data_IF_356415247481
#
_entry.id   IF_356415247481
#
_cell.length_a   1.000
_cell.length_b   1.000
_cell.length_c   1.000
_cell.angle_alpha   90.00
_cell.angle_beta   90.00
_cell.angle_gamma   90.00
#
_symmetry.space_group_name_H-M   'P 1'
#
loop_
_entity.id
_entity.type
_entity.pdbx_description
1 polymer ?
#
# COMPACT_ATOMS: atom_id res chain seq x y z
N UNK A 1 -14.61 -18.77 14.00
CA UNK A 1 -13.46 -17.63 12.81
C UNK A 1 -13.44 -18.97 11.85
N UNK A 2 -12.85 -18.67 10.48
CA UNK A 2 -12.41 -19.29 9.49
C UNK A 2 -11.09 -19.92 9.52
N UNK A 3 -10.52 -21.34 9.60
CA UNK A 3 -9.24 -21.30 9.70
C UNK A 3 -8.74 -22.61 9.08
N UNK A 4 -7.42 -22.93 8.94
CA UNK A 4 -7.33 -23.73 7.87
C UNK A 4 -6.52 -24.72 8.95
N UNK A 5 -6.36 -25.89 9.22
CA UNK A 5 -5.94 -27.21 9.74
C UNK A 5 -5.26 -27.88 8.91
N UNK A 6 -4.28 -28.57 9.57
CA UNK A 6 -3.35 -29.95 9.12
C UNK A 6 -3.48 -30.93 9.90
N UNK A 7 -3.51 -32.11 9.45
CA UNK A 7 -3.09 -33.46 9.82
C UNK A 7 -2.18 -34.23 9.27
N UNK A 8 -1.90 -35.35 9.77
CA UNK A 8 -1.14 -36.59 9.18
C UNK A 8 -2.03 -37.18 8.24
N UNK A 9 -1.19 -38.10 7.52
CA UNK A 9 -2.03 -38.81 6.53
C UNK A 9 -3.45 -39.65 6.80
N UNK A 10 -3.43 -39.79 8.57
CA UNK A 10 -4.67 -40.80 8.65
C UNK A 10 -5.19 -39.49 9.91
N UNK A 11 -5.70 -38.41 9.22
CA UNK A 11 -6.15 -36.99 10.03
C UNK A 11 -5.83 -37.07 11.59
N UNK A 12 -4.55 -37.43 11.97
CA UNK A 12 -4.30 -37.55 13.17
C UNK A 12 -3.42 -35.99 13.50
N UNK A 13 -3.35 -35.49 14.95
CA UNK A 13 -2.28 -34.70 15.30
C UNK A 13 -2.01 -35.04 16.44
N UNK A 14 -0.63 -35.10 16.79
CA UNK A 14 -0.13 -35.32 18.02
C UNK A 14 0.26 -34.29 19.36
N UNK A 15 -0.63 -33.92 19.53
CA UNK A 15 -0.60 -32.66 20.99
C UNK A 15 0.04 -33.22 21.87
N UNK A 16 1.25 -33.08 22.85
CA UNK A 16 2.01 -33.68 23.43
C UNK A 16 2.50 -35.47 23.17
N UNK A 17 2.08 -35.91 22.32
CA UNK A 17 2.79 -36.91 22.19
C UNK A 17 1.61 -37.87 22.20
N UNK A 18 0.54 -37.33 22.56
CA UNK A 18 -0.62 -37.96 22.07
C UNK A 18 -1.77 -37.60 20.56
N UNK A 19 -1.72 -38.85 20.62
CA UNK A 19 -2.73 -39.31 18.74
C UNK A 19 -4.34 -38.59 19.66
N UNK A 20 -4.31 -37.43 18.68
CA UNK A 20 -5.62 -37.14 18.35
C UNK A 20 -6.34 -37.18 16.87
N UNK A 21 -7.34 -38.11 16.78
CA UNK A 21 -7.92 -38.57 15.64
C UNK A 21 -9.06 -37.56 15.31
N UNK A 22 -9.24 -36.81 14.25
CA UNK A 22 -10.19 -36.00 13.21
C UNK A 22 -10.73 -36.64 12.91
N UNK A 23 -12.00 -36.38 12.39
CA UNK A 23 -12.86 -36.93 11.21
C UNK A 23 -13.85 -35.69 10.74
N UNK A 24 -14.07 -35.69 9.48
CA UNK A 24 -14.25 -34.32 8.58
C UNK A 24 -15.63 -34.51 9.00
N UNK A 25 -15.78 -32.90 9.30
CA UNK A 25 -17.67 -32.73 9.53
C UNK A 25 -17.77 -32.79 11.16
N UNK A 26 -17.06 -33.23 12.10
CA UNK A 26 -17.15 -33.35 13.18
C UNK A 26 -16.50 -32.02 14.08
N UNK A 27 -17.54 -31.80 15.06
CA UNK A 27 -17.14 -30.55 16.38
C UNK A 27 -16.46 -30.99 17.40
N UNK A 28 -15.02 -30.62 17.48
CA UNK A 28 -14.70 -31.55 19.16
C UNK A 28 -14.60 -29.99 19.86
N UNK A 29 -14.79 -30.39 21.42
CA UNK A 29 -14.74 -29.51 22.48
C UNK A 29 -13.65 -30.06 23.42
N UNK A 30 -12.66 -29.24 24.06
CA UNK A 30 -12.17 -29.30 25.33
C UNK A 30 -12.28 -27.70 26.12
N UNK A 31 -12.46 -28.44 27.53
CA UNK A 31 -12.51 -27.29 28.35
C UNK A 31 -11.60 -26.41 28.78
N UNK A 32 -10.48 -26.52 28.24
CA UNK A 32 -9.20 -25.99 28.58
C UNK A 32 -8.53 -25.71 27.38
N UNK A 33 -8.20 -24.07 26.96
CA UNK A 33 -7.41 -24.16 25.63
C UNK A 33 -5.62 -22.86 26.06
N UNK A 34 -4.75 -23.36 25.76
CA UNK A 34 -3.66 -22.69 25.89
C UNK A 34 -2.42 -22.55 24.82
N UNK A 35 -2.07 -21.62 24.14
CA UNK A 35 -1.65 -21.54 23.30
C UNK A 35 -0.20 -22.61 23.27
N UNK A 36 0.18 -23.16 22.03
CA UNK A 36 1.23 -24.28 21.93
C UNK A 36 0.87 -25.63 23.07
N UNK A 37 -0.50 -25.63 23.82
CA UNK A 37 -0.06 -26.50 25.23
C UNK A 37 -1.33 -27.32 25.18
N UNK A 38 -2.50 -26.78 25.11
CA UNK A 38 -3.89 -27.07 25.61
C UNK A 38 -4.86 -26.60 24.44
N UNK A 39 -5.90 -27.29 24.11
CA UNK A 39 -7.01 -26.84 23.48
C UNK A 39 -6.67 -27.15 21.77
N UNK A 40 -7.32 -26.82 20.09
CA UNK A 40 -7.27 -27.31 19.39
C UNK A 40 -6.46 -25.69 18.51
N UNK A 41 -5.17 -25.85 18.07
CA UNK A 41 -4.67 -25.36 17.17
C UNK A 41 -4.76 -25.17 15.71
N UNK A 42 -4.56 -23.94 14.93
CA UNK A 42 -5.30 -23.71 13.19
C UNK A 42 -4.61 -22.43 13.11
N UNK A 43 -4.39 -22.29 11.81
CA UNK A 43 -3.43 -21.31 11.33
C UNK A 43 -4.96 -20.10 10.74
N UNK A 44 -4.91 -19.21 10.54
CA UNK A 44 -5.37 -17.68 9.95
C UNK A 44 -5.09 -18.10 8.97
N UNK A 45 -4.36 -18.18 8.40
CA UNK A 45 -3.07 -17.81 6.76
C UNK A 45 -3.32 -19.62 6.40
N UNK A 46 -3.51 -19.91 5.51
CA UNK A 46 -3.47 -20.96 4.86
C UNK A 46 -2.25 -21.60 4.58
N UNK A 47 -1.84 -21.10 4.44
CA UNK A 47 0.20 -21.36 4.14
C UNK A 47 1.32 -22.04 5.09
N UNK A 48 0.40 -21.10 6.31
CA UNK A 48 1.13 -21.42 7.57
C UNK A 48 1.08 -22.96 8.34
N UNK A 49 -0.27 -23.64 7.68
CA UNK A 49 0.19 -24.80 8.37
C UNK A 49 1.08 -25.97 7.64
N UNK A 50 1.88 -25.78 6.63
CA UNK A 50 2.83 -26.71 6.27
C UNK A 50 3.87 -26.37 7.06
N UNK A 51 3.98 -25.45 7.78
CA UNK A 51 5.26 -25.36 8.86
C UNK A 51 5.37 -26.75 9.74
N UNK A 52 3.49 -27.03 9.86
CA UNK A 52 3.76 -27.86 10.56
C UNK A 52 3.57 -29.29 10.29
N UNK A 53 3.05 -29.70 9.16
CA UNK A 53 2.67 -30.44 8.35
C UNK A 53 3.29 -30.79 6.77
N UNK A 54 4.45 -31.40 6.72
CA UNK A 54 4.57 -31.57 4.71
C UNK A 54 3.80 -32.14 4.10
N UNK A 55 3.61 -31.47 2.67
CA UNK A 55 3.14 -32.25 1.90
C UNK A 55 3.82 -33.59 1.56
N UNK A 56 5.15 -33.40 1.74
CA UNK A 56 6.13 -34.83 1.31
C UNK A 56 5.43 -35.90 2.32
N UNK A 57 4.86 -35.63 3.42
CA UNK A 57 4.56 -36.67 4.53
C UNK A 57 3.34 -37.24 4.17
N UNK A 58 2.34 -36.70 2.78
CA UNK A 58 1.47 -36.68 2.59
C UNK A 58 0.22 -36.33 3.86
N UNK A 59 0.40 -34.97 4.05
CA UNK A 59 -0.51 -34.71 5.29
C UNK A 59 -1.29 -34.06 4.37
N UNK A 60 -2.46 -33.67 5.36
CA UNK A 60 -3.91 -33.30 4.73
C UNK A 60 -4.37 -32.18 4.86
N UNK A 61 -5.20 -31.37 4.30
CA UNK A 61 -5.37 -30.16 5.09
C UNK A 61 -6.76 -29.76 4.45
N UNK A 62 -7.12 -29.26 5.39
CA UNK A 62 -9.03 -28.77 5.91
C UNK A 62 -9.00 -27.59 5.69
N UNK A 63 -10.54 -26.51 5.53
CA UNK A 63 -10.71 -25.88 6.09
C UNK A 63 -11.44 -26.23 7.76
N UNK A 64 -11.56 -25.14 8.49
CA UNK A 64 -12.34 -25.36 9.75
C UNK A 64 -12.93 -24.41 10.33
N UNK A 65 -13.48 -24.44 11.17
CA UNK A 65 -14.31 -23.38 12.12
C UNK A 65 -13.55 -23.56 13.40
N UNK A 66 -13.39 -22.64 13.89
CA UNK A 66 -12.62 -22.25 15.61
C UNK A 66 -13.13 -21.55 16.12
N UNK A 67 -13.93 -21.79 17.32
CA UNK A 67 -14.68 -20.91 18.24
C UNK A 67 -14.13 -20.79 19.89
N UNK A 68 -14.52 -20.29 20.54
CA UNK A 68 -13.48 -20.09 22.07
C UNK A 68 -12.24 -19.95 21.71
N UNK A 69 -11.69 -18.52 21.04
CA UNK A 69 -10.30 -18.65 20.51
C UNK A 69 -9.85 -17.47 21.38
N UNK A 70 -8.68 -17.97 22.29
CA UNK A 70 -7.79 -17.10 22.88
C UNK A 70 -7.22 -15.74 22.71
N UNK A 71 -7.41 -15.08 23.05
CA UNK A 71 -6.87 -13.61 22.32
C UNK A 71 -5.00 -13.42 21.78
N UNK A 72 -4.03 -14.46 22.53
CA UNK A 72 -3.14 -14.97 22.43
C UNK A 72 -2.68 -15.41 20.82
N UNK A 73 -1.96 -14.91 20.50
CA UNK A 73 -1.17 -15.49 18.71
C UNK A 73 0.47 -15.52 19.00
N UNK A 74 0.69 -16.21 17.90
CA UNK A 74 1.83 -16.91 17.74
C UNK A 74 2.83 -15.97 17.22
N UNK A 75 4.01 -15.21 17.62
CA UNK A 75 4.84 -14.36 17.42
C UNK A 75 5.69 -14.93 15.59
N UNK A 76 5.31 -16.14 15.37
CA UNK A 76 6.51 -16.80 14.55
C UNK A 76 5.44 -16.53 12.62
N UNK A 77 3.75 -16.97 13.20
CA UNK A 77 3.20 -17.22 12.28
C UNK A 77 1.88 -17.24 12.36
N UNK A 78 0.91 -17.30 11.95
CA UNK A 78 -0.77 -16.91 12.60
C UNK A 78 -1.42 -18.14 13.12
N UNK A 79 -0.66 -19.28 14.28
CA UNK A 79 -1.45 -19.90 14.47
C UNK A 79 -1.84 -19.12 15.46
N UNK A 80 -3.61 -19.76 16.12
CA UNK A 80 -4.57 -19.80 16.90
C UNK A 80 -4.42 -20.92 17.38
N UNK A 81 -5.32 -20.80 18.79
CA UNK A 81 -5.84 -21.52 19.67
C UNK A 81 -7.21 -21.56 20.30
N UNK A 82 -7.97 -22.34 20.09
CA UNK A 82 -9.40 -22.33 21.00
C UNK A 82 -10.06 -23.53 21.33
N UNK A 83 -11.17 -23.22 21.95
CA UNK A 83 -11.81 -24.83 23.03
C UNK A 83 -12.48 -25.43 21.63
N UNK A 84 -12.89 -25.15 20.93
CA UNK A 84 -13.88 -25.71 20.01
C UNK A 84 -12.97 -25.65 18.49
N UNK A 85 -13.09 -27.18 17.86
CA UNK A 85 -12.73 -26.60 16.39
C UNK A 85 -13.93 -28.08 15.09
N UNK A 86 -14.40 -27.67 14.45
CA UNK A 86 -14.87 -27.92 13.49
C UNK A 86 -14.34 -28.33 12.39
N UNK A 87 -13.56 -29.48 11.48
CA UNK A 87 -13.70 -30.18 10.62
C UNK A 87 -14.34 -30.15 9.48
N UNK A 88 -13.79 -28.87 8.54
CA UNK A 88 -14.90 -28.75 7.19
C UNK A 88 -14.43 -29.54 6.16
N UNK A 89 -14.29 -28.97 4.86
CA UNK A 89 -13.72 -29.62 3.66
C UNK A 89 -12.29 -29.83 3.76
N UNK A 90 -11.62 -31.15 3.36
CA UNK A 90 -10.79 -30.94 2.60
C UNK A 90 -10.50 -30.48 1.58
N UNK A 91 -9.18 -29.05 1.66
CA UNK A 91 -8.99 -28.67 0.15
C UNK A 91 -7.76 -29.06 -0.34
N UNK A 92 -7.09 -30.18 -0.01
CA UNK A 92 -5.63 -30.35 -0.30
C UNK A 92 -4.17 -29.08 -0.80
N UNK A 93 -3.50 -29.09 -1.25
CA UNK A 93 -2.58 -28.14 -1.68
C UNK A 93 -3.11 -27.19 -2.63
N UNK A 94 -3.93 -27.83 -3.90
CA UNK A 94 -4.42 -26.42 -4.93
C UNK A 94 -5.77 -25.49 -3.93
N UNK A 95 -6.32 -25.88 -3.09
CA UNK A 95 -8.07 -25.68 -2.25
C UNK A 95 -6.20 -24.44 -1.21
N UNK A 96 -5.17 -24.82 -0.81
CA UNK A 96 -4.73 -23.99 0.25
C UNK A 96 -4.46 -22.60 -0.55
N UNK A 97 -3.50 -23.30 -1.80
CA UNK A 97 -3.03 -22.37 -2.49
C UNK A 97 -4.02 -20.92 -2.76
N UNK A 98 -4.91 -21.24 -3.15
CA UNK A 98 -6.66 -20.73 -3.47
C UNK A 98 -7.06 -19.91 -2.57
N UNK A 99 -7.09 -20.25 -1.36
CA UNK A 99 -7.33 -19.79 0.10
C UNK A 99 -6.81 -18.81 0.28
N UNK A 100 -5.23 -18.92 0.25
CA UNK A 100 -3.90 -18.00 0.67
C UNK A 100 -3.75 -16.65 -0.33
N UNK A 101 -4.14 -17.25 -1.86
CA UNK A 101 -4.78 -15.84 -2.68
C UNK A 101 -5.82 -14.82 -2.09
N UNK A 102 -6.82 -16.04 -1.60
CA UNK A 102 -8.39 -14.48 -1.27
C UNK A 102 -7.66 -14.31 0.22
N UNK A 103 -6.77 -15.04 1.02
CA UNK A 103 -6.93 -14.67 2.64
C UNK A 103 -5.46 -13.18 2.21
N UNK A 104 -4.82 -12.96 1.10
CA UNK A 104 -4.07 -12.02 1.13
C UNK A 104 -4.74 -11.08 0.30
N UNK A 105 -5.22 -11.08 -0.72
CA UNK A 105 -6.27 -9.95 -1.13
C UNK A 105 -7.21 -9.31 -0.16
N UNK A 106 -7.90 -10.66 1.01
CA UNK A 106 -8.45 -9.61 1.81
C UNK A 106 -7.85 -8.82 2.97
N UNK A 107 -6.61 -9.07 3.03
CA UNK A 107 -5.48 -8.35 3.92
C UNK A 107 -4.87 -7.00 2.95
N UNK A 108 -5.56 -7.00 1.99
CA UNK A 108 -4.87 -6.00 0.84
C UNK A 108 -5.63 -5.23 1.09
N UNK A 109 -7.36 -5.35 0.90
CA UNK A 109 -8.50 -4.82 0.63
C UNK A 109 -8.33 -4.13 2.04
N UNK A 110 -8.28 -4.84 3.34
CA UNK A 110 -7.65 -3.63 4.60
C UNK A 110 -7.14 -2.65 4.53
N UNK A 111 -6.04 -2.53 4.51
CA UNK A 111 -4.94 -1.86 4.06
C UNK A 111 -4.96 -0.86 2.99
N UNK A 112 -6.06 0.04 3.19
CA UNK A 112 -6.70 1.31 2.57
C UNK A 112 -6.16 2.49 2.70
N UNK A 113 -5.84 2.60 4.33
CA UNK A 113 -5.34 3.47 4.92
C UNK A 113 -4.22 2.88 5.38
N UNK A 114 -3.20 3.58 5.37
CA UNK A 114 -1.62 3.65 6.03
C UNK A 114 -1.00 4.66 6.67
N UNK A 115 -0.92 4.37 7.97
CA UNK A 115 -0.11 6.00 8.67
C UNK A 115 1.48 5.51 9.54
N UNK A 116 2.20 5.90 9.01
CA UNK A 116 3.51 5.83 10.18
C UNK A 116 4.17 6.78 11.00
N UNK A 117 4.27 6.83 11.86
CA UNK A 117 4.87 8.21 12.73
C UNK A 117 6.53 7.65 13.30
N UNK A 118 7.09 8.32 13.46
CA UNK A 118 8.88 8.07 14.15
C UNK A 118 9.51 8.54 13.07
N UNK A 119 10.61 8.67 13.19
CA UNK A 119 11.80 9.53 12.69
C UNK A 119 12.12 9.25 11.21
N UNK A 120 11.52 7.96 11.07
CA UNK A 120 12.08 7.18 9.33
C UNK A 120 10.52 5.77 9.46
N UNK A 121 9.45 6.89 9.67
CA UNK A 121 8.27 5.92 9.27
C UNK A 121 7.90 6.01 7.95
N UNK A 122 7.32 4.34 7.80
CA UNK A 122 7.06 4.42 6.12
C UNK A 122 5.41 3.72 5.91
N UNK A 123 5.34 4.48 5.03
CA UNK A 123 3.41 3.95 5.20
C UNK A 123 3.44 3.44 3.54
N UNK A 124 2.60 2.69 3.27
CA UNK A 124 2.53 1.87 2.50
C UNK A 124 0.66 1.90 1.90
N UNK A 125 0.06 1.85 0.54
CA UNK A 125 -1.36 1.86 0.57
C UNK A 125 -1.65 1.57 -0.85
N UNK A 126 -2.14 0.37 -1.25
CA UNK A 126 -2.19 -0.21 -2.60
C UNK A 126 -4.08 -0.52 -2.76
N UNK A 127 -4.92 -0.22 -2.31
CA UNK A 127 -6.32 -0.30 -2.55
C UNK A 127 -6.26 0.67 -3.39
N UNK A 128 -7.87 0.07 -4.13
CA UNK A 128 -8.34 0.92 -5.15
C UNK A 128 -8.44 2.85 -4.73
N UNK A 129 -8.95 3.07 -3.15
CA UNK A 129 -8.62 4.45 -3.05
C UNK A 129 -7.65 4.81 -2.05
N UNK A 130 -6.72 3.69 -1.62
CA UNK A 130 -5.57 3.55 -0.61
C UNK A 130 -4.77 4.59 -0.19
N UNK A 131 -5.01 4.96 0.77
CA UNK A 131 -4.06 6.13 1.44
C UNK A 131 -3.11 5.98 2.45
N UNK A 132 -1.79 6.53 2.00
CA UNK A 132 -0.84 6.61 3.18
C UNK A 132 -0.50 8.07 3.61
N UNK A 133 -0.34 7.85 4.76
CA UNK A 133 0.78 8.96 5.46
C UNK A 133 1.96 8.80 6.31
N UNK A 134 2.66 9.42 6.02
CA UNK A 134 3.85 9.45 7.10
C UNK A 134 4.38 10.67 7.81
N UNK A 135 4.48 11.12 9.01
CA UNK A 135 4.64 12.09 9.36
C UNK A 135 5.91 12.35 9.99
N UNK A 136 6.90 11.04 10.01
CA UNK A 136 8.14 11.40 10.84
C UNK A 136 9.06 12.25 10.11
N UNK A 137 10.36 12.54 10.66
CA UNK A 137 11.59 13.80 10.17
C UNK A 137 11.92 13.08 8.49
N UNK A 138 12.17 12.33 8.45
CA UNK A 138 12.57 11.47 6.62
C UNK A 138 11.59 10.23 6.65
N UNK A 139 9.72 10.42 6.70
CA UNK A 139 8.86 9.46 6.74
C UNK A 139 8.60 9.60 5.04
N UNK A 140 8.25 8.29 4.40
CA UNK A 140 7.92 8.11 3.34
C UNK A 140 6.59 7.30 3.01
N UNK A 141 5.79 8.12 2.27
CA UNK A 141 4.45 7.91 1.98
C UNK A 141 4.28 7.09 0.67
N UNK A 142 3.66 5.73 0.37
CA UNK A 142 3.58 5.68 -1.03
C UNK A 142 1.90 5.20 -1.28
N UNK A 143 1.17 5.24 -2.33
CA UNK A 143 -0.11 5.28 -2.94
C UNK A 143 -0.36 4.45 -4.10
N UNK A 144 -0.54 3.11 -3.90
CA UNK A 144 -0.10 2.78 -5.80
C UNK A 144 -1.83 2.53 -6.48
N UNK A 145 -3.22 2.81 -5.96
CA UNK A 145 -4.22 2.85 -6.29
C UNK A 145 -5.00 3.45 -7.15
N UNK A 146 -5.79 3.41 -7.39
CA UNK A 146 -6.47 4.22 -8.83
C UNK A 146 -6.59 5.78 -8.29
N UNK A 147 -7.13 5.50 -7.24
CA UNK A 147 -7.51 7.19 -6.60
C UNK A 147 -6.47 7.16 -5.12
N UNK A 148 -5.41 6.74 -5.12
CA UNK A 148 -4.60 6.97 -3.84
C UNK A 148 -3.97 8.72 -3.74
N UNK A 149 -3.57 8.45 -2.49
CA UNK A 149 -3.18 9.60 -1.68
C UNK A 149 -2.00 9.32 -1.23
N UNK A 150 -1.01 9.95 -1.38
CA UNK A 150 0.26 9.88 -0.59
C UNK A 150 0.84 11.30 0.54
N UNK A 151 1.10 11.52 1.55
CA UNK A 151 1.14 12.63 2.36
C UNK A 151 2.25 12.32 2.98
N UNK A 152 3.45 13.14 2.96
CA UNK A 152 4.04 13.27 4.07
C UNK A 152 4.98 14.44 4.68
N UNK A 153 4.69 14.78 5.85
CA UNK A 153 4.41 15.77 6.75
C UNK A 153 6.05 16.35 7.36
N UNK A 154 6.95 15.09 7.25
CA UNK A 154 8.27 15.21 7.80
C UNK A 154 9.39 16.12 7.80
N UNK A 155 10.20 16.76 8.05
CA UNK A 155 10.86 17.63 7.25
C UNK A 155 12.24 17.41 5.84
N UNK A 156 12.45 15.76 5.66
CA UNK A 156 12.90 15.01 4.86
C UNK A 156 11.68 14.31 4.37
N UNK A 157 9.90 14.31 4.26
CA UNK A 157 9.08 13.91 3.75
C UNK A 157 9.05 13.39 2.39
N UNK A 158 9.26 12.18 1.79
CA UNK A 158 8.79 11.49 0.48
C UNK A 158 7.51 10.99 0.63
N UNK A 159 6.72 11.62 -0.55
CA UNK A 159 5.18 11.19 -1.01
C UNK A 159 5.31 10.38 -2.58
N UNK A 160 5.13 9.36 -2.58
CA UNK A 160 5.03 8.98 -3.97
C UNK A 160 3.41 8.47 -4.16
N UNK A 161 2.70 8.99 -5.66
CA UNK A 161 1.40 8.79 -5.99
C UNK A 161 1.16 7.91 -7.39
N UNK A 162 1.22 6.46 -7.62
CA UNK A 162 1.43 6.08 -9.20
C UNK A 162 -0.11 5.53 -9.84
N UNK A 163 -0.82 5.89 -9.05
CA UNK A 163 -2.24 4.98 -9.84
C UNK A 163 -3.11 6.74 -10.56
N UNK A 164 -4.13 6.03 -11.32
CA UNK A 164 -4.38 7.31 -12.66
C UNK A 164 -5.56 8.20 -11.14
N UNK A 165 -5.59 9.35 -11.41
CA UNK A 165 -5.82 10.49 -10.77
C UNK A 165 -5.05 10.28 -8.83
N UNK A 166 -4.09 10.07 -8.79
CA UNK A 166 -3.60 9.66 -7.47
C UNK A 166 -2.39 11.24 -7.27
N UNK A 167 -2.51 11.30 -6.05
CA UNK A 167 -2.08 12.83 -5.31
C UNK A 167 -0.99 12.53 -4.55
N UNK A 168 -0.08 12.96 -4.53
CA UNK A 168 0.94 13.07 -3.79
C UNK A 168 1.35 14.82 -3.03
N UNK A 169 1.61 14.69 -1.71
CA UNK A 169 1.60 15.94 -0.88
C UNK A 169 2.78 15.66 -0.31
N UNK A 170 3.97 16.71 -0.12
CA UNK A 170 4.76 16.74 0.89
C UNK A 170 5.04 18.00 1.25
N UNK A 171 4.74 18.35 2.55
CA UNK A 171 5.17 19.44 3.42
C UNK A 171 6.17 19.23 4.24
N UNK A 172 7.20 19.08 4.19
CA UNK A 172 8.65 18.94 4.94
C UNK A 172 9.81 20.20 3.90
N UNK A 173 10.35 20.57 5.35
CA UNK A 173 11.37 21.32 4.55
C UNK A 173 11.97 21.17 3.10
N UNK A 174 12.70 20.11 3.15
CA UNK A 174 13.13 19.53 2.14
C UNK A 174 12.22 18.12 1.36
N UNK A 175 10.94 18.47 1.16
CA UNK A 175 9.68 16.90 1.13
C UNK A 175 9.73 17.11 -0.53
N UNK A 176 9.44 16.28 -0.74
CA UNK A 176 9.49 15.60 -2.63
C UNK A 176 8.31 14.92 -2.48
N UNK A 177 7.10 15.40 -3.61
CA UNK A 177 6.13 14.52 -4.01
C UNK A 177 6.34 14.48 -5.27
N UNK A 178 5.83 13.09 -5.91
CA UNK A 178 5.89 12.66 -7.23
C UNK A 178 4.55 11.83 -7.52
N UNK A 179 3.77 12.64 -8.32
CA UNK A 179 2.34 11.91 -9.15
C UNK A 179 3.01 11.38 -10.48
N UNK A 180 2.67 10.11 -10.62
CA UNK A 180 2.85 9.39 -12.07
C UNK A 180 2.03 9.00 -12.80
N UNK A 181 0.89 8.91 -12.63
CA UNK A 181 -0.56 8.25 -12.81
C UNK A 181 -1.31 9.48 -13.48
N UNK A 182 -1.82 8.63 -14.54
CA UNK A 182 -2.77 9.71 -15.48
C UNK A 182 -3.82 10.67 -14.46
N UNK A 183 -3.36 12.04 -15.03
CA UNK A 183 -4.04 13.29 -13.88
C UNK A 183 -3.70 13.23 -12.74
N UNK A 184 -2.60 12.73 -11.91
CA UNK A 184 -1.84 12.73 -11.03
C UNK A 184 -1.34 14.09 -10.62
N UNK A 185 -1.38 14.45 -9.56
CA UNK A 185 -1.07 15.38 -8.44
C UNK A 185 -0.05 15.90 -7.90
N UNK A 186 0.81 16.41 -7.91
CA UNK A 186 2.05 16.76 -7.04
C UNK A 186 2.06 18.12 -6.20
N UNK A 187 2.27 18.30 -4.98
CA UNK A 187 2.06 19.35 -4.31
C UNK A 187 3.03 19.30 -3.79
N UNK A 188 4.45 20.51 -3.57
CA UNK A 188 5.55 20.70 -2.15
C UNK A 188 5.16 21.88 -1.65
N UNK A 189 4.88 22.10 -0.08
CA UNK A 189 4.87 23.00 0.19
C UNK A 189 5.69 23.66 1.33
N UNK A 190 6.63 22.75 1.28
CA UNK A 190 7.80 23.21 2.58
C UNK A 190 8.96 23.93 1.47
N UNK A 191 9.81 24.85 2.34
CA UNK A 191 10.98 25.12 1.74
C UNK A 191 11.47 24.34 1.00
N UNK A 192 12.02 24.43 -0.50
CA UNK A 192 13.04 23.73 -1.10
C UNK A 192 12.68 21.79 -1.36
N UNK A 193 11.34 22.26 -1.12
CA UNK A 193 10.95 20.87 -1.99
C UNK A 193 10.75 20.55 -3.26
N UNK A 194 10.22 19.52 -3.65
CA UNK A 194 10.23 19.62 -5.68
C UNK A 194 8.76 18.85 -5.24
N UNK A 195 8.24 19.01 -6.04
CA UNK A 195 6.87 18.68 -6.43
C UNK A 195 6.93 18.37 -7.84
N UNK A 196 6.81 16.84 -8.30
CA UNK A 196 6.79 16.34 -9.65
C UNK A 196 5.71 15.67 -10.24
N UNK A 197 5.05 16.03 -11.49
CA UNK A 197 4.05 15.07 -11.93
C UNK A 197 4.25 14.55 -13.70
N UNK A 198 4.56 13.70 -13.42
CA UNK A 198 5.33 12.93 -15.23
C UNK A 198 4.25 12.05 -15.79
N UNK A 199 2.84 11.97 -14.93
CA UNK A 199 2.02 11.90 -16.19
C UNK A 199 0.95 12.64 -16.81
N UNK A 200 0.04 11.80 -18.12
CA UNK A 200 -0.69 12.86 -18.98
C UNK A 200 -1.55 13.34 -17.81
N UNK A 201 -1.71 14.63 -17.95
CA UNK A 201 -2.73 15.51 -17.55
C UNK A 201 -2.65 16.18 -16.11
N UNK A 202 -1.32 16.02 -15.94
CA UNK A 202 -1.17 15.99 -14.29
C UNK A 202 -0.88 17.36 -13.69
N UNK A 203 -0.61 17.51 -12.97
CA UNK A 203 -0.21 18.79 -12.31
C UNK A 203 0.55 19.04 -11.41
N UNK A 204 1.40 20.06 -11.32
CA UNK A 204 2.80 20.02 -10.18
C UNK A 204 2.57 21.43 -9.42
N UNK A 205 2.53 21.70 -8.35
CA UNK A 205 2.45 23.03 -7.61
C UNK A 205 3.59 23.36 -6.47
N UNK A 206 4.45 24.31 -6.18
CA UNK A 206 4.78 24.50 -5.20
C UNK A 206 4.73 25.94 -4.68
N UNK A 207 4.53 25.30 -3.77
CA UNK A 207 3.85 26.21 -2.69
C UNK A 207 4.86 26.62 -1.18
N UNK A 208 6.02 26.11 -1.74
CA UNK A 208 6.92 26.68 -0.77
C UNK A 208 8.06 27.64 -1.05
N UNK A 209 8.95 28.23 -0.46
CA UNK A 209 10.47 28.97 -1.28
C UNK A 209 11.21 28.27 -1.49
N UNK A 210 11.80 28.39 -2.82
CA UNK A 210 12.80 27.99 -3.18
C UNK A 210 12.52 26.57 -3.85
N UNK A 211 11.17 26.51 -3.82
CA UNK A 211 10.28 25.61 -4.59
C UNK A 211 10.68 25.43 -6.13
N UNK A 212 10.47 23.42 -6.82
CA UNK A 212 10.60 23.62 -7.88
C UNK A 212 9.30 22.80 -8.18
N UNK A 213 8.42 22.96 -9.12
CA UNK A 213 7.40 22.14 -9.59
C UNK A 213 7.80 21.99 -11.00
N UNK A 214 7.47 20.72 -11.55
CA UNK A 214 7.82 19.98 -12.38
C UNK A 214 6.76 19.30 -12.92
N UNK A 215 6.51 19.75 -14.31
CA UNK A 215 5.23 19.84 -15.34
C UNK A 215 5.58 18.78 -16.45
N UNK A 216 5.47 17.49 -16.05
CA UNK A 216 6.89 16.96 -17.45
C UNK A 216 5.74 15.50 -18.35
N UNK A 217 4.26 15.27 -17.91
CA UNK A 217 3.36 14.68 -18.97
C UNK A 217 2.66 15.79 -19.94
N UNK A 218 2.47 15.06 -20.45
CA UNK A 218 1.53 15.09 -22.03
C UNK A 218 0.76 16.27 -21.51
N UNK A 219 0.05 17.42 -21.72
CA UNK A 219 -0.93 18.26 -21.63
C UNK A 219 -0.84 18.74 -20.16
N UNK A 220 0.42 18.04 -19.06
CA UNK A 220 0.03 18.87 -17.92
C UNK A 220 0.39 20.16 -17.60
N UNK A 221 0.28 20.64 -16.09
CA UNK A 221 0.91 21.68 -15.83
C UNK A 221 1.58 22.36 -14.40
N UNK A 222 1.76 23.37 -14.29
CA UNK A 222 2.92 23.31 -13.18
C UNK A 222 2.37 25.27 -12.63
N UNK A 223 2.10 25.17 -11.21
CA UNK A 223 2.04 26.71 -10.65
C UNK A 223 3.32 26.45 -9.48
N UNK A 224 3.26 27.72 -8.88
CA UNK A 224 4.18 28.07 -7.95
C UNK A 224 3.38 29.65 -6.80
N UNK A 225 4.10 29.98 -5.57
CA UNK A 225 4.66 31.14 -5.09
C UNK A 225 5.89 31.82 -6.11
N UNK A 226 5.52 33.44 -5.20
CA UNK A 226 6.70 34.16 -6.25
C UNK A 226 8.17 33.29 -5.39
N UNK A 227 9.13 33.35 -6.07
CA UNK A 227 10.44 33.05 -6.15
C UNK A 227 10.67 31.57 -5.87
N UNK A 228 9.61 30.67 -6.64
CA UNK A 228 9.63 29.32 -6.89
C UNK A 228 10.13 29.11 -8.32
N UNK A 229 10.37 27.83 -9.10
CA UNK A 229 10.76 27.70 -9.85
C UNK A 229 9.69 26.12 -10.33
N UNK A 230 9.11 26.81 -11.78
CA UNK A 230 8.44 25.39 -12.22
C UNK A 230 8.72 25.02 -13.96
N UNK A 231 8.93 24.28 -13.92
CA UNK A 231 9.51 23.06 -15.49
C UNK A 231 8.18 22.60 -16.28
N UNK A 232 8.09 22.97 -17.25
CA UNK A 232 7.13 22.50 -18.30
C UNK A 232 7.61 21.70 -19.14
N UNK A 233 6.85 20.36 -19.64
CA UNK A 233 7.79 19.81 -21.58
C UNK A 233 6.35 20.21 -22.61
N UNK A 234 6.54 20.67 -23.77
CA UNK A 234 6.09 20.66 -24.80
C UNK A 234 6.07 19.53 -25.64
N UNK A 235 4.95 18.66 -25.84
CA UNK A 235 4.79 17.62 -26.46
C UNK A 235 3.86 17.97 -28.11
N UNK A 236 4.58 16.90 -29.16
CA UNK A 236 4.38 16.79 -30.16
C UNK A 236 2.53 15.98 -30.18
N UNK A 237 1.73 16.54 -30.54
CA UNK A 237 0.56 16.21 -30.32
C UNK A 237 0.09 14.66 -31.18
N UNK A 238 0.88 14.44 -32.18
CA UNK A 238 0.73 13.32 -33.21
C UNK A 238 1.56 12.35 -33.04
N UNK A 239 2.78 12.28 -32.52
CA UNK A 239 3.53 11.58 -31.70
C UNK A 239 4.27 10.91 -30.53
N UNK A 240 3.28 12.13 -29.73
CA UNK A 240 3.68 12.35 -28.27
C UNK A 240 5.12 12.29 -27.94
N UNK A 241 5.93 12.76 -28.73
CA UNK A 241 7.58 13.44 -28.58
C UNK A 241 7.55 14.10 -27.68
N UNK A 242 8.25 14.72 -26.84
CA UNK A 242 9.29 15.55 -26.31
C UNK A 242 9.64 16.94 -27.29
N UNK A 243 8.84 18.03 -27.81
CA UNK A 243 9.69 19.50 -28.57
C UNK A 243 10.92 19.97 -27.62
N UNK A 244 10.57 20.31 -26.76
CA UNK A 244 11.08 21.45 -25.70
C UNK A 244 10.55 21.45 -24.40
N UNK A 245 11.59 21.54 -23.55
CA UNK A 245 11.34 21.70 -22.32
C UNK A 245 11.75 22.61 -21.66
N UNK A 246 11.24 23.50 -20.83
CA UNK A 246 11.79 25.23 -20.26
C UNK A 246 11.37 25.51 -18.72
N UNK A 247 12.40 25.67 -17.98
CA UNK A 247 12.66 26.58 -16.84
C UNK A 247 12.28 27.39 -16.53
N UNK A 248 11.41 28.13 -15.90
CA UNK A 248 10.77 29.56 -15.46
C UNK A 248 10.80 29.69 -14.14
N UNK A 249 11.17 30.82 -13.42
CA UNK A 249 11.11 31.93 -12.55
C UNK A 249 9.94 32.28 -12.69
N UNK A 250 9.36 32.24 -11.19
CA UNK A 250 7.90 32.85 -10.87
C UNK A 250 8.17 34.37 -10.22
N UNK A 251 8.39 35.02 -10.96
CA UNK A 251 8.76 36.45 -10.49
C UNK A 251 7.98 37.58 -10.58
N UNK A 252 6.66 37.14 -10.45
CA UNK A 252 5.14 38.09 -9.94
C UNK A 252 5.04 38.76 -11.90
N UNK A 253 6.31 38.90 -12.20
CA UNK A 253 6.27 40.29 -13.74
C UNK A 253 6.01 39.12 -14.95
N UNK A 254 6.99 38.26 -15.39
CA UNK A 254 6.22 37.12 -16.63
C UNK A 254 5.62 36.34 -16.02
N UNK A 255 5.81 35.59 -15.31
CA UNK A 255 5.00 34.88 -14.72
C UNK A 255 4.69 34.60 -13.13
N UNK A 256 3.35 35.23 -12.80
CA UNK A 256 2.95 35.68 -11.83
C UNK A 256 2.32 34.14 -10.90
N UNK A 257 2.56 33.97 -9.27
CA UNK A 257 2.70 33.41 -8.74
C UNK A 257 1.31 32.91 -8.63
N UNK A 258 0.61 31.58 -8.28
CA UNK A 258 -0.70 31.18 -8.24
C UNK A 258 -1.40 31.01 -9.28
N UNK A 259 -0.81 30.75 -10.60
CA UNK A 259 -1.07 30.59 -12.10
C UNK A 259 -0.74 29.75 -12.32
N UNK A 260 -1.65 28.64 -12.96
CA UNK A 260 -1.12 27.29 -13.82
C UNK A 260 -0.42 27.80 -15.25
N UNK A 261 0.22 26.94 -15.21
CA UNK A 261 0.95 27.38 -16.87
C UNK A 261 1.31 26.18 -17.44
N UNK A 262 1.23 26.37 -18.56
CA UNK A 262 1.68 25.13 -19.46
C UNK A 262 2.82 25.75 -20.51
N UNK A 263 3.55 24.60 -20.86
CA UNK A 263 4.33 24.83 -21.95
C UNK A 263 3.69 25.09 -23.62
N UNK A 264 3.64 26.35 -24.35
CA UNK A 264 3.02 25.87 -25.96
C UNK A 264 3.74 26.56 -26.69
N UNK A 265 4.28 26.31 -28.02
CA UNK A 265 5.12 27.17 -28.96
C UNK A 265 6.68 27.88 -28.35
N UNK A 266 6.93 26.87 -27.27
CA UNK A 266 8.49 27.17 -26.66
C UNK A 266 7.99 28.02 -25.74
N UNK A 267 6.73 28.63 -25.24
CA UNK A 267 6.66 29.87 -24.32
C UNK A 267 5.49 29.35 -22.99
N UNK A 268 5.80 29.74 -21.91
CA UNK A 268 4.72 29.83 -20.99
C UNK A 268 3.77 30.61 -21.19
N UNK A 269 2.24 29.38 -21.35
CA UNK A 269 0.69 29.88 -21.35
C UNK A 269 -0.12 29.69 -19.96
N UNK A 270 -0.61 30.51 -20.01
CA UNK A 270 -1.78 30.28 -18.73
C UNK A 270 -2.77 29.15 -19.02
N UNK A 271 -3.43 28.59 -17.95
CA UNK A 271 -3.70 27.35 -18.18
C UNK A 271 -4.77 26.93 -17.44
N UNK A 272 -5.98 26.93 -17.89
CA UNK A 272 -7.13 27.18 -17.36
C UNK A 272 -7.13 25.74 -16.01
N UNK A 273 -7.42 25.93 -15.06
CA UNK A 273 -7.65 24.71 -13.37
C UNK A 273 -7.91 23.75 -14.25
#
# INVERSE_FOLDING_TARGET
MKVYKATNKDMQCTPNGKIFQYEQGVTYEKPEAELCRHGFHACEAPMDVLRYYSPADGSRYFEAELEDILPERSSEDTKVCGKKITIGAEIGIPGLAKAHVEYVKHLCEKATEQTASGVRGNAAASGERGNAAASGERGNAAASGVRGNAAASGERGNAAASGWRGNAAASGESGNAAASGWSGNAAASGERGTATSSGPYGSAEANGEQTVAIAWGVHSKARGKAGSYIVCAEYDERNETIKTARLGLIDGETLKPDTWYRLKGGEFVEASE
#
